data_IF_488310660677
#
_entry.id   IF_488310660677
#
_cell.length_a   1.000
_cell.length_b   1.000
_cell.length_c   1.000
_cell.angle_alpha   90.00
_cell.angle_beta   90.00
_cell.angle_gamma   90.00
#
_symmetry.space_group_name_H-M   'P 1'
#
loop_
_entity.id
_entity.type
_entity.pdbx_description
1 polymer ?
#
# COMPACT_ATOMS: atom_id res chain seq x y z
N UNK A 1 8.85 -12.08 -10.94
CA UNK A 1 8.48 -10.57 -10.35
C UNK A 1 8.76 -8.98 -11.34
N UNK A 2 10.55 -9.50 -11.68
CA UNK A 2 11.27 -8.31 -12.14
C UNK A 2 10.67 -8.08 -13.77
N UNK A 3 10.99 -9.06 -14.48
CA UNK A 3 10.25 -9.18 -15.97
C UNK A 3 9.36 -8.17 -16.32
N UNK A 4 8.23 -8.40 -15.54
CA UNK A 4 6.51 -7.73 -15.36
C UNK A 4 7.49 -6.20 -14.96
N UNK A 5 8.08 -6.11 -14.06
CA UNK A 5 8.64 -4.40 -13.63
C UNK A 5 9.52 -3.86 -15.40
N UNK A 6 10.17 -4.46 -16.17
CA UNK A 6 10.73 -3.89 -16.67
C UNK A 6 9.67 -3.24 -17.74
N UNK A 7 9.17 -4.44 -18.20
CA UNK A 7 7.76 -4.70 -19.23
C UNK A 7 7.11 -3.50 -19.11
N UNK A 8 6.41 -3.10 -17.96
CA UNK A 8 5.54 -2.11 -17.42
C UNK A 8 6.19 -0.65 -17.72
N UNK A 9 7.70 -0.64 -17.19
CA UNK A 9 8.54 0.80 -17.22
C UNK A 9 8.83 0.93 -18.69
N UNK A 10 8.87 0.00 -19.22
CA UNK A 10 9.09 0.11 -21.00
C UNK A 10 7.72 0.59 -21.62
N UNK A 11 7.02 0.27 -21.38
CA UNK A 11 5.48 0.13 -22.17
C UNK A 11 4.99 2.03 -21.56
N UNK A 12 5.06 2.41 -20.50
CA UNK A 12 5.11 3.77 -19.69
C UNK A 12 5.68 4.77 -20.15
N UNK A 13 7.16 4.41 -20.93
CA UNK A 13 7.94 5.28 -21.90
C UNK A 13 7.40 5.03 -23.08
N UNK A 14 7.32 4.26 -23.08
CA UNK A 14 6.81 4.33 -24.97
C UNK A 14 5.14 4.91 -25.50
N UNK A 15 4.65 4.56 -24.69
CA UNK A 15 3.20 5.65 -24.44
C UNK A 15 2.80 6.18 -23.59
N UNK A 16 3.88 7.45 -23.61
CA UNK A 16 3.33 8.29 -22.33
C UNK A 16 1.77 9.39 -22.32
N UNK A 17 1.10 9.68 -22.91
CA UNK A 17 -0.39 9.54 -23.81
C UNK A 17 -0.86 8.51 -22.90
N UNK A 18 -0.77 7.33 -22.74
CA UNK A 18 -1.35 6.32 -22.04
C UNK A 18 -1.55 6.38 -20.42
N UNK A 19 -0.46 6.98 -19.90
CA UNK A 19 -0.24 7.25 -18.52
C UNK A 19 -1.12 8.07 -17.23
N UNK A 20 -2.54 6.50 -17.11
CA UNK A 20 -3.59 7.47 -16.33
C UNK A 20 -3.16 8.41 -15.27
N UNK A 21 -1.87 7.72 -14.88
CA UNK A 21 -1.39 8.49 -13.15
C UNK A 21 -0.31 8.79 -13.40
N UNK A 22 0.61 9.49 -13.90
CA UNK A 22 1.30 10.47 -13.95
C UNK A 22 2.47 10.14 -12.36
N UNK A 23 2.29 9.88 -11.83
CA UNK A 23 3.16 9.67 -10.97
C UNK A 23 2.96 8.48 -10.39
N UNK A 24 2.62 7.35 -10.93
CA UNK A 24 3.03 6.27 -10.30
C UNK A 24 4.11 5.65 -10.72
N UNK A 25 4.98 6.13 -11.36
CA UNK A 25 6.41 5.65 -11.43
C UNK A 25 7.48 6.39 -10.06
N UNK A 26 6.62 7.54 -9.97
CA UNK A 26 7.77 8.09 -8.58
C UNK A 26 7.34 7.08 -7.17
N UNK A 27 6.29 6.48 -7.33
CA UNK A 27 6.41 5.48 -6.09
C UNK A 27 7.07 4.55 -5.93
N UNK A 28 8.59 3.91 -6.00
CA UNK A 28 9.24 3.07 -5.60
C UNK A 28 8.87 2.09 -4.72
N UNK A 29 10.08 0.85 -5.25
CA UNK A 29 10.08 -0.66 -4.34
C UNK A 29 10.19 -0.03 -2.43
N UNK A 30 11.24 0.89 -2.49
CA UNK A 30 11.45 1.03 -1.21
C UNK A 30 10.50 1.54 -0.27
N UNK A 31 9.86 2.71 -1.18
CA UNK A 31 8.42 3.46 -0.58
C UNK A 31 7.46 2.37 0.10
N UNK A 32 7.41 1.72 -1.20
CA UNK A 32 6.20 0.72 -1.12
C UNK A 32 6.73 -0.39 0.29
N UNK A 33 7.81 -1.20 0.43
CA UNK A 33 8.06 -1.72 1.28
C UNK A 33 8.12 -0.91 2.85
N UNK A 34 8.95 0.19 2.85
CA UNK A 34 9.14 0.59 4.24
C UNK A 34 8.11 1.96 4.76
N UNK A 35 7.25 2.25 3.47
CA UNK A 35 6.32 3.07 4.31
C UNK A 35 4.58 2.57 3.72
N UNK A 36 4.22 2.23 2.64
CA UNK A 36 3.03 1.96 2.72
C UNK A 36 2.35 0.63 3.05
N UNK A 37 3.55 -0.52 2.81
CA UNK A 37 2.97 -1.95 3.63
C UNK A 37 3.02 -1.70 5.12
N UNK A 38 3.84 -1.37 6.00
CA UNK A 38 3.60 -0.98 7.46
C UNK A 38 2.05 -0.01 7.44
N UNK A 39 1.87 1.05 6.47
CA UNK A 39 0.34 1.75 6.77
C UNK A 39 -0.58 1.32 6.41
N UNK A 40 -0.46 0.00 6.29
CA UNK A 40 -1.65 -1.19 6.35
C UNK A 40 -1.61 -1.94 7.20
N UNK A 41 -0.35 -2.36 7.92
CA UNK A 41 -0.38 -3.16 9.13
C UNK A 41 0.06 -4.29 8.59
N UNK A 42 1.30 -4.27 7.73
CA UNK A 42 1.62 -5.22 6.76
C UNK A 42 2.96 -5.28 6.12
N UNK A 43 3.63 -5.17 7.28
CA UNK A 43 5.29 -4.63 7.50
C UNK A 43 6.22 -6.25 7.14
N UNK A 44 5.35 -7.58 7.72
CA UNK A 44 5.60 -8.45 7.46
C UNK A 44 6.13 -9.23 6.16
N UNK A 45 5.28 -8.60 5.30
CA UNK A 45 5.88 -8.84 3.87
C UNK A 45 6.68 -7.82 2.54
N UNK A 46 7.53 -6.71 3.92
CA UNK A 46 8.51 -5.95 3.68
C UNK A 46 9.35 -6.53 2.18
N UNK A 47 10.16 -7.36 3.11
CA UNK A 47 11.45 -8.09 2.52
C UNK A 47 10.93 -8.89 1.14
N UNK A 48 9.72 -9.32 0.92
CA UNK A 48 9.37 -9.86 -0.28
C UNK A 48 9.41 -8.88 -1.68
N UNK A 49 8.51 -8.12 -0.93
CA UNK A 49 8.23 -6.86 -1.63
C UNK A 49 9.60 -6.17 -2.58
N UNK A 50 10.62 -6.18 -1.14
CA UNK A 50 11.67 -5.35 -2.02
C UNK A 50 12.37 -6.77 -2.50
N UNK A 51 12.65 -7.57 -2.71
CA UNK A 51 13.40 -8.63 -3.48
C UNK A 51 12.75 -8.73 -4.68
N UNK A 52 11.05 -8.97 -4.85
CA UNK A 52 10.68 -8.66 -6.14
C UNK A 52 10.81 -7.18 -6.59
N UNK A 53 11.55 -6.29 -6.11
CA UNK A 53 11.07 -5.08 -6.58
C UNK A 53 10.13 -4.35 -6.46
N UNK A 54 8.81 -4.53 -5.84
CA UNK A 54 7.51 -4.42 -6.27
C UNK A 54 7.39 -2.74 -6.21
N UNK A 55 7.23 -1.92 -7.11
CA UNK A 55 6.59 -0.21 -7.17
C UNK A 55 5.17 -0.03 -7.29
N UNK A 56 4.79 1.09 -7.38
CA UNK A 56 3.09 1.41 -7.46
C UNK A 56 2.96 1.15 -8.68
N UNK A 57 3.58 0.58 -10.22
CA UNK A 57 3.04 0.17 -11.54
C UNK A 57 3.01 -1.39 -11.29
N UNK A 58 3.96 -1.75 -10.38
CA UNK A 58 3.33 -3.41 -10.51
C UNK A 58 2.55 -3.97 -9.40
N UNK A 59 2.09 -2.98 -8.55
CA UNK A 59 0.34 -2.99 -7.31
C UNK A 59 -0.65 -2.47 -8.53
N UNK A 60 -0.33 -1.84 -9.05
CA UNK A 60 -1.54 -1.48 -9.82
C UNK A 60 -1.90 -2.67 -10.85
N UNK A 61 -1.00 -3.69 -11.11
CA UNK A 61 -1.22 -4.79 -12.21
C UNK A 61 -1.75 -6.23 -11.36
N UNK A 62 -0.71 -6.03 -10.30
CA UNK A 62 -0.90 -7.57 -9.31
C UNK A 62 -1.91 -8.32 -9.32
N UNK A 63 -2.18 -9.35 -9.68
CA UNK A 63 -3.40 -10.76 -9.09
C UNK A 63 -3.51 -10.75 -8.18
N UNK A 64 -4.25 -11.39 -6.85
CA UNK A 64 -3.92 -12.26 -6.05
C UNK A 64 -3.40 -13.50 -5.89
N UNK A 65 -3.66 -14.01 -7.43
CA UNK A 65 -2.33 -15.16 -7.75
C UNK A 65 -1.09 -14.88 -7.40
N UNK A 66 -0.50 -13.54 -8.38
CA UNK A 66 0.69 -13.25 -7.68
C UNK A 66 1.23 -12.80 -6.25
N UNK A 67 0.44 -11.88 -5.75
CA UNK A 67 0.36 -12.12 -4.33
C UNK A 67 0.77 -13.40 -3.31
N UNK A 68 0.38 -14.31 -3.76
CA UNK A 68 0.27 -15.31 -3.29
C UNK A 68 1.60 -16.08 -3.59
N UNK A 69 2.08 -16.38 -4.88
CA UNK A 69 2.86 -17.28 -5.77
C UNK A 69 4.38 -16.55 -5.37
N UNK A 70 4.44 -15.69 -5.73
CA UNK A 70 5.78 -14.31 -5.48
C UNK A 70 5.77 -13.73 -3.83
N UNK A 71 4.94 -13.28 -3.23
CA UNK A 71 4.89 -12.22 -2.18
C UNK A 71 4.91 -13.17 -1.25
N UNK A 72 4.63 -14.34 -0.96
CA UNK A 72 3.79 -14.87 0.13
C UNK A 72 2.60 -14.43 0.70
N UNK A 73 1.80 -13.75 -0.09
CA UNK A 73 0.18 -13.24 0.65
C UNK A 73 -0.74 -14.10 0.75
N UNK A 74 -0.27 -15.40 1.31
CA UNK A 74 -1.05 -16.46 1.24
C UNK A 74 -2.82 -16.35 2.19
N UNK A 75 -2.77 -15.16 3.20
CA UNK A 75 -3.79 -15.20 4.16
C UNK A 75 -5.27 -14.50 3.01
N UNK A 76 -6.23 -14.67 2.60
CA UNK A 76 -7.09 -14.36 2.37
C UNK A 76 -7.41 -12.52 2.70
N UNK A 77 -7.21 -11.97 4.14
CA UNK A 77 -7.52 -11.05 4.45
C UNK A 77 -6.63 -10.13 4.38
N UNK A 78 -5.25 -10.27 4.38
CA UNK A 78 -4.17 -9.48 4.04
C UNK A 78 -4.21 -9.49 2.51
N UNK A 79 -5.07 -10.33 1.00
CA UNK A 79 -4.65 -10.00 0.27
C UNK A 79 -5.97 -9.11 0.11
N UNK A 80 -7.11 -9.00 0.86
CA UNK A 80 -7.63 -8.10 0.76
C UNK A 80 -7.92 -6.45 0.99
N UNK A 81 -6.97 -6.50 2.05
CA UNK A 81 -5.90 -5.42 2.53
C UNK A 81 -5.46 -4.38 1.94
N UNK A 82 -4.47 -5.17 1.10
CA UNK A 82 -3.40 -4.77 -0.15
C UNK A 82 -4.46 -4.30 -1.35
N UNK A 83 -5.68 -5.14 -1.73
CA UNK A 83 -6.38 -4.91 -2.35
C UNK A 83 -7.01 -3.24 -2.21
N UNK A 84 -7.20 -3.37 -1.04
CA UNK A 84 -7.79 -1.76 -0.91
C UNK A 84 -7.29 -1.07 -0.83
N UNK A 85 -5.95 -1.12 -0.51
CA UNK A 85 -4.79 0.07 -0.20
C UNK A 85 -4.20 0.70 -1.80
N UNK A 86 -4.09 -0.73 -2.58
CA UNK A 86 -4.23 -0.12 -3.82
C UNK A 86 -5.21 0.55 -4.35
N UNK A 87 -6.41 0.33 -3.75
CA UNK A 87 -7.89 1.16 -4.50
C UNK A 87 -8.02 2.76 -3.87
N UNK A 88 -7.53 2.97 -2.70
CA UNK A 88 -6.54 4.07 -2.02
C UNK A 88 -5.45 4.61 -3.29
N UNK A 89 -4.69 4.12 -3.62
CA UNK A 89 -3.67 4.87 -4.72
C UNK A 89 -4.52 5.13 -5.50
N UNK A 90 -5.48 4.55 -5.86
CA UNK A 90 -5.99 4.80 -7.46
C UNK A 90 -7.15 5.63 -7.04
N UNK A 91 -7.74 6.20 -6.25
CA UNK A 91 -8.66 7.37 -5.52
C UNK A 91 -7.76 8.16 -5.74
N UNK A 92 -6.52 8.73 -4.80
CA UNK A 92 -5.31 9.25 -4.95
C UNK A 92 -5.40 9.06 -6.29
N UNK A 93 -5.13 8.87 -7.41
CA UNK A 93 -4.43 8.62 -8.66
C UNK A 93 -2.58 9.03 -7.92
N UNK A 94 -2.22 7.86 -7.06
CA UNK A 94 -1.04 8.32 -6.70
C UNK A 94 -0.19 9.18 -6.71
N UNK A 95 -0.93 10.21 -6.10
CA UNK A 95 -0.39 11.19 -5.56
C UNK A 95 -0.10 11.37 -4.01
N UNK A 96 1.10 10.73 -3.85
CA UNK A 96 1.43 10.58 -2.75
C UNK A 96 1.56 11.71 -1.64
N UNK A 97 1.57 13.00 -2.23
CA UNK A 97 1.65 14.32 -1.61
C UNK A 97 0.22 15.01 -1.30
N UNK A 98 -0.75 14.36 -1.95
CA UNK A 98 -2.20 14.37 -1.54
C UNK A 98 -2.60 13.05 -0.54
N UNK A 99 -2.05 12.22 -0.77
CA UNK A 99 -2.18 11.38 0.04
C UNK A 99 -1.59 11.92 1.64
N UNK A 100 -0.42 12.18 2.01
CA UNK A 100 0.04 12.64 3.19
C UNK A 100 -0.92 13.69 3.35
N UNK A 101 -0.65 15.07 2.72
CA UNK A 101 -1.65 15.81 3.34
C UNK A 101 -3.33 15.79 4.31
N UNK A 102 -4.42 14.63 3.02
CA UNK A 102 -4.91 14.09 3.91
C UNK A 102 -5.08 13.71 5.25
N UNK A 103 -3.68 12.75 5.50
CA UNK A 103 -3.33 12.28 6.58
C UNK A 103 -2.87 12.67 7.63
N UNK A 104 -2.56 13.71 7.56
CA UNK A 104 -1.84 14.72 8.11
C UNK A 104 -3.40 15.47 8.73
N UNK A 105 -3.97 15.73 8.14
CA UNK A 105 -5.20 16.95 8.42
C UNK A 105 -6.64 15.59 9.66
N UNK A 106 -6.04 14.45 9.54
CA UNK A 106 -6.81 13.71 10.25
C UNK A 106 -5.83 12.96 11.20
N UNK A 107 -4.95 13.51 11.89
CA UNK A 107 -3.89 12.74 12.35
C UNK A 107 -4.45 12.57 14.04
N UNK A 108 -5.14 13.71 14.04
CA UNK A 108 -5.61 14.12 15.95
C UNK A 108 -7.46 14.47 15.82
N UNK A 109 -7.85 14.15 14.33
CA UNK A 109 -9.04 14.24 14.85
C UNK A 109 -10.29 12.92 13.74
N UNK A 110 -11.11 12.50 14.22
CA UNK A 110 -11.48 11.10 13.57
C UNK A 110 -12.39 11.65 12.72
N UNK A 111 -11.76 12.25 11.77
CA UNK A 111 -12.34 12.35 10.12
C UNK A 111 -11.22 11.30 9.31
N UNK A 112 -11.93 11.28 7.89
CA UNK A 112 -11.89 10.67 6.84
C UNK A 112 -11.05 9.51 7.24
N UNK A 113 -11.61 7.99 7.76
CA UNK A 113 -11.37 7.02 7.86
C UNK A 113 -10.52 6.64 6.80
N UNK A 114 -10.86 6.40 5.53
CA UNK A 114 -10.28 6.05 3.98
C UNK A 114 -8.62 6.18 4.10
N UNK A 115 -8.20 7.47 4.57
CA UNK A 115 -6.89 7.25 4.37
C UNK A 115 -5.75 7.03 5.51
N UNK A 116 -6.50 6.56 6.77
CA UNK A 116 -5.95 6.26 8.04
C UNK A 116 -4.91 5.09 7.92
N UNK A 117 -3.96 5.09 8.44
CA UNK A 117 -2.67 4.02 8.29
C UNK A 117 -3.32 2.88 9.95
N UNK A 118 -2.84 1.83 10.07
CA UNK A 118 -2.89 0.96 10.83
C UNK A 118 -2.49 1.79 12.01
N UNK A 119 -1.51 2.13 11.97
CA UNK A 119 -1.09 3.18 13.55
C UNK A 119 -2.09 4.20 14.22
N UNK A 120 -3.12 4.73 12.59
CA UNK A 120 -3.73 5.99 13.28
C UNK A 120 -4.79 4.98 13.58
N UNK A 121 -5.13 4.39 13.13
CA UNK A 121 -6.29 3.13 13.21
C UNK A 121 -6.19 2.66 14.70
N UNK A 122 -4.93 2.24 15.35
CA UNK A 122 -4.63 1.48 16.32
C UNK A 122 -4.40 2.59 17.44
N UNK A 123 -4.30 3.87 17.33
CA UNK A 123 -5.09 5.37 17.86
C UNK A 123 -5.84 5.26 18.30
N UNK A 124 -7.03 5.55 17.52
CA UNK A 124 -8.70 5.74 17.44
C UNK A 124 -8.60 5.00 18.39
N UNK A 125 -8.54 3.48 18.26
CA UNK A 125 -8.96 2.34 19.42
C UNK A 125 -8.73 2.13 20.49
N UNK A 126 -6.97 2.85 20.62
CA UNK A 126 -7.09 3.30 22.33
C UNK A 126 -7.86 4.47 22.45
N UNK A 127 -8.20 5.63 22.06
CA UNK A 127 -9.23 6.43 22.55
C UNK A 127 -10.53 6.39 22.49
N UNK A 128 -11.33 4.82 22.07
CA UNK A 128 -12.43 4.51 22.45
C UNK A 128 -12.46 3.32 23.75
N UNK A 129 -11.08 3.11 24.17
CA UNK A 129 -11.34 2.23 25.04
C UNK A 129 -11.15 0.90 24.55
N UNK A 130 -10.86 0.61 23.23
CA UNK A 130 -10.34 -0.87 22.93
C UNK A 130 -9.09 -0.92 22.64
N UNK A 131 -8.03 -0.57 23.98
CA UNK A 131 -6.75 -0.28 23.57
C UNK A 131 -6.22 -1.87 23.40
N UNK A 132 -6.92 -2.78 24.47
CA UNK A 132 -6.56 -3.98 24.88
C UNK A 132 -6.33 -5.20 23.38
N UNK A 133 -7.24 -4.05 22.58
CA UNK A 133 -7.34 -5.40 21.46
C UNK A 133 -6.42 -4.21 19.82
N UNK A 134 -6.17 -2.92 20.53
CA UNK A 134 -5.43 -2.79 19.12
C UNK A 134 -3.97 -3.11 18.80
N UNK A 135 -3.22 -3.92 20.17
CA UNK A 135 -1.99 -4.66 20.35
C UNK A 135 -1.98 -5.58 19.06
N UNK A 136 -3.26 -6.34 18.76
CA UNK A 136 -3.86 -7.22 18.05
C UNK A 136 -3.59 -7.29 16.79
N UNK A 137 -3.41 -5.81 16.53
CA UNK A 137 -3.69 -5.03 15.15
C UNK A 137 -2.06 -5.00 14.40
N UNK A 138 -1.14 -5.08 15.40
CA UNK A 138 0.12 -4.54 14.74
C UNK A 138 0.29 -6.77 14.20
N UNK A 139 0.78 -6.65 13.33
CA UNK A 139 1.36 -7.70 12.50
C UNK A 139 1.67 -8.76 13.16
N UNK A 140 0.83 -9.68 13.79
CA UNK A 140 1.26 -11.11 14.06
C UNK A 140 2.10 -11.79 13.28
N UNK A 141 3.35 -11.96 13.59
CA UNK A 141 4.37 -13.39 12.91
C UNK A 141 3.61 -14.74 12.92
#
# INVERSE_FOLDING_TARGET
MHRKKLRLAIEERRRPDLVRNPSIGQLTHAWVAAEWLPDLGLSQYAESFVTNLVDARMLDTISKKELEKYLGVTRKFHQASIVHGIHLLRIMKYDRQALAVRRHQCENVDADPLVWTNQRFMRWAHNIDLGEFADNLKAKI
#
